data_IF_401973240828
#
_entry.id   IF_401973240828
#
_cell.length_a   1.000
_cell.length_b   1.000
_cell.length_c   1.000
_cell.angle_alpha   90.00
_cell.angle_beta   90.00
_cell.angle_gamma   90.00
#
_symmetry.space_group_name_H-M   'P 1'
#
loop_
_entity.id
_entity.type
_entity.pdbx_description
1 polymer ?
#
# COMPACT_ATOMS: atom_id res chain seq x y z
N UNK A 1 5.17 -31.16 -63.16
CA UNK A 1 4.59 -30.27 -63.20
C UNK A 1 3.99 -30.32 -61.11
N UNK A 2 5.08 -30.26 -60.49
CA UNK A 2 4.72 -29.99 -58.84
C UNK A 2 4.93 -29.24 -58.48
N UNK A 3 3.81 -28.44 -57.79
CA UNK A 3 3.32 -27.28 -56.64
C UNK A 3 3.97 -27.30 -55.72
N UNK A 4 4.97 -26.30 -55.57
CA UNK A 4 5.50 -25.69 -54.46
C UNK A 4 4.90 -25.44 -53.44
N UNK A 5 4.91 -26.46 -51.92
CA UNK A 5 3.99 -25.71 -50.96
C UNK A 5 5.20 -24.58 -50.13
N UNK A 6 4.76 -23.66 -50.28
CA UNK A 6 4.98 -22.12 -49.47
C UNK A 6 5.10 -22.79 -47.43
N UNK A 7 5.98 -22.74 -46.97
CA UNK A 7 5.55 -23.07 -45.52
C UNK A 7 5.73 -21.55 -44.29
N UNK A 8 4.70 -21.56 -44.04
CA UNK A 8 4.33 -20.36 -43.17
C UNK A 8 5.09 -20.17 -41.86
N UNK A 9 5.81 -19.13 -41.63
CA UNK A 9 6.83 -18.85 -40.83
C UNK A 9 5.87 -18.41 -39.46
N UNK A 10 5.90 -19.77 -38.64
CA UNK A 10 5.12 -19.28 -37.18
C UNK A 10 6.20 -18.46 -36.45
N UNK A 11 5.68 -17.51 -35.77
CA UNK A 11 6.18 -16.40 -35.16
C UNK A 11 7.09 -17.31 -33.63
N UNK A 12 7.84 -17.76 -33.77
CA UNK A 12 8.65 -18.34 -32.46
C UNK A 12 8.70 -17.30 -30.74
N UNK A 13 8.88 -15.83 -31.14
CA UNK A 13 9.57 -15.22 -30.92
C UNK A 13 7.95 -15.10 -29.94
N UNK A 14 7.12 -14.35 -30.25
CA UNK A 14 6.08 -14.58 -28.90
C UNK A 14 5.26 -15.33 -28.22
N UNK A 15 5.73 -16.73 -28.37
CA UNK A 15 5.43 -17.87 -27.30
C UNK A 15 6.37 -17.79 -26.10
N UNK A 16 8.14 -17.73 -26.41
CA UNK A 16 8.82 -17.51 -25.41
C UNK A 16 8.93 -16.55 -24.79
N UNK A 17 8.58 -15.47 -24.85
CA UNK A 17 8.06 -14.65 -23.71
C UNK A 17 6.66 -14.73 -22.81
N UNK A 18 5.79 -15.16 -22.95
CA UNK A 18 4.91 -15.52 -22.75
C UNK A 18 5.12 -16.73 -21.59
N UNK A 19 5.68 -17.82 -22.35
CA UNK A 19 6.16 -19.17 -21.34
C UNK A 19 7.07 -18.18 -20.52
N UNK A 20 8.03 -17.51 -20.57
CA UNK A 20 9.08 -17.26 -19.64
C UNK A 20 8.56 -16.24 -18.25
N UNK A 21 7.39 -15.03 -18.94
CA UNK A 21 7.02 -14.81 -17.69
C UNK A 21 5.99 -15.83 -17.31
N UNK A 22 5.86 -16.97 -17.55
CA UNK A 22 4.53 -17.45 -16.80
C UNK A 22 5.46 -18.37 -15.88
N UNK A 23 6.43 -19.13 -16.03
CA UNK A 23 7.45 -19.70 -14.99
C UNK A 23 7.84 -19.04 -14.13
N UNK A 24 8.54 -17.82 -13.94
CA UNK A 24 8.97 -17.34 -13.21
C UNK A 24 8.01 -16.41 -12.52
N UNK A 25 6.79 -16.75 -12.18
CA UNK A 25 5.60 -15.98 -11.36
C UNK A 25 5.12 -17.79 -10.60
N UNK A 26 5.90 -18.27 -10.89
CA UNK A 26 5.35 -19.58 -9.71
C UNK A 26 5.73 -20.02 -8.37
N UNK A 27 7.05 -19.00 -8.28
CA UNK A 27 7.65 -19.40 -7.16
C UNK A 27 7.93 -18.36 -6.17
N UNK A 28 7.51 -17.01 -6.33
CA UNK A 28 7.61 -15.76 -5.43
C UNK A 28 6.29 -15.23 -4.60
N UNK A 29 7.00 -15.71 -3.55
CA UNK A 29 5.67 -15.33 -2.74
C UNK A 29 5.46 -13.76 -2.53
N UNK A 30 3.97 -13.23 -3.05
CA UNK A 30 3.76 -11.57 -2.98
C UNK A 30 4.05 -11.10 -1.33
N UNK A 31 4.86 -9.86 -1.31
CA UNK A 31 5.01 -9.48 -0.42
C UNK A 31 3.49 -8.98 0.80
N UNK A 32 3.78 -8.73 2.30
CA UNK A 32 2.37 -7.59 2.48
C UNK A 32 2.53 -6.68 2.62
N UNK A 33 1.93 -5.73 2.16
CA UNK A 33 2.53 -4.42 1.69
C UNK A 33 1.56 -3.34 2.68
N UNK A 34 1.95 -2.46 2.87
CA UNK A 34 1.43 -1.35 4.26
C UNK A 34 1.65 0.00 3.14
N UNK A 35 0.33 0.86 2.40
CA UNK A 35 0.66 2.04 2.02
C UNK A 35 0.12 2.86 2.95
N UNK A 36 1.97 3.78 3.26
CA UNK A 36 1.83 4.69 4.67
C UNK A 36 1.64 6.05 4.51
N UNK A 37 1.15 7.07 5.26
CA UNK A 37 1.05 8.73 5.29
C UNK A 37 -0.22 9.15 5.65
N UNK A 38 -0.18 10.66 5.75
CA UNK A 38 -1.40 11.46 5.96
C UNK A 38 -2.25 10.75 5.34
N UNK A 39 -3.54 11.80 6.13
CA UNK A 39 -4.82 11.41 5.77
C UNK A 39 -4.47 12.74 4.34
N UNK A 40 -5.94 12.13 3.79
CA UNK A 40 -5.56 12.71 2.47
C UNK A 40 -4.50 12.58 1.28
N UNK A 41 -3.70 11.65 1.45
CA UNK A 41 -2.62 11.35 0.97
C UNK A 41 -2.68 10.15 -0.53
N UNK A 42 -4.00 10.01 -0.41
CA UNK A 42 -4.35 9.27 -1.62
C UNK A 42 -3.61 7.06 -1.47
N UNK A 43 -3.83 6.82 -0.32
CA UNK A 43 -3.50 5.34 0.31
C UNK A 43 -4.86 4.90 -0.48
N UNK A 44 -5.65 4.68 0.05
CA UNK A 44 -6.92 3.90 -0.43
C UNK A 44 -6.86 3.49 -2.08
N UNK A 45 -6.86 4.84 -2.76
CA UNK A 45 -6.56 4.71 -4.32
C UNK A 45 -5.44 3.85 -4.61
N UNK A 46 -4.17 3.75 -4.09
CA UNK A 46 -3.03 3.31 -3.78
C UNK A 46 -3.27 1.69 -3.92
N UNK A 47 -3.74 1.31 -2.24
CA UNK A 47 -4.03 0.06 -1.99
C UNK A 47 -4.53 -0.73 -2.84
N UNK A 48 -5.66 -0.24 -3.56
CA UNK A 48 -6.88 -1.33 -4.76
C UNK A 48 -6.21 -1.16 -5.89
N UNK A 49 -5.47 -0.49 -6.14
CA UNK A 49 -4.66 -0.56 -7.80
C UNK A 49 -3.67 -1.18 -7.56
N UNK A 50 -2.75 -1.29 -6.52
CA UNK A 50 -1.93 -2.50 -6.75
C UNK A 50 -2.09 -4.20 -6.14
N UNK A 51 -3.73 -4.05 -5.30
CA UNK A 51 -3.97 -5.37 -5.08
C UNK A 51 -4.60 -5.95 -6.59
N UNK A 52 -5.30 -5.02 -7.31
CA UNK A 52 -5.93 -5.48 -8.61
C UNK A 52 -4.54 -5.86 -8.98
N UNK A 53 -3.60 -5.20 -9.13
CA UNK A 53 -2.24 -5.39 -10.17
C UNK A 53 -1.35 -6.74 -9.96
N UNK A 54 -1.37 -7.07 -8.75
CA UNK A 54 -1.16 -8.18 -8.10
C UNK A 54 -2.10 -9.38 -7.61
N UNK A 55 -2.92 -9.49 -8.43
CA UNK A 55 -4.27 -10.27 -7.35
C UNK A 55 -4.57 -10.49 -6.61
N UNK A 56 -4.31 -9.73 -5.31
CA UNK A 56 -4.27 -9.91 -3.76
C UNK A 56 -5.15 -9.07 -3.22
N UNK A 57 -5.59 -9.69 -1.92
CA UNK A 57 -6.31 -9.21 -1.18
C UNK A 57 -5.88 -7.49 -0.77
N UNK A 58 -7.12 -6.75 -0.59
CA UNK A 58 -6.81 -5.35 0.12
C UNK A 58 -7.37 -4.80 0.83
N UNK A 59 -7.40 -4.09 1.93
CA UNK A 59 -8.22 -3.60 3.50
C UNK A 59 -7.96 -1.84 3.36
N UNK A 60 -8.73 -1.31 4.32
CA UNK A 60 -8.33 0.17 4.54
C UNK A 60 -8.44 -0.17 5.86
N UNK A 61 -7.21 -0.03 6.26
CA UNK A 61 -7.14 -0.67 7.76
C UNK A 61 -7.97 0.69 8.44
N UNK A 62 -8.62 1.43 8.15
CA UNK A 62 -9.45 2.50 9.34
C UNK A 62 -10.79 1.60 9.66
N UNK A 63 -11.07 0.56 8.61
CA UNK A 63 -12.13 -0.82 8.51
C UNK A 63 -11.69 -1.67 9.99
N UNK A 64 -10.33 -1.48 10.64
CA UNK A 64 -10.40 -2.54 11.71
C UNK A 64 -10.05 -1.79 12.82
N UNK A 65 -10.44 -0.54 12.69
CA UNK A 65 -10.34 -0.08 14.46
C UNK A 65 -11.62 -0.74 15.06
N UNK A 66 -11.05 -0.43 16.79
CA UNK A 66 -12.14 -1.47 17.61
C UNK A 66 -12.90 -0.11 18.02
N UNK A 67 -14.37 -0.42 18.16
CA UNK A 67 -15.15 0.38 18.75
C UNK A 67 -15.30 1.21 19.56
N UNK A 68 -13.97 1.10 20.39
CA UNK A 68 -13.63 2.36 21.36
C UNK A 68 -12.81 3.73 20.63
N UNK A 69 -12.22 3.05 19.91
CA UNK A 69 -11.42 3.82 19.04
C UNK A 69 -12.38 4.58 18.42
N UNK A 70 -13.46 3.79 16.98
CA UNK A 70 -14.46 5.06 16.95
C UNK A 70 -15.17 5.77 17.38
N UNK A 71 -15.64 5.57 18.99
CA UNK A 71 -16.57 6.34 19.68
C UNK A 71 -15.57 7.56 19.97
N UNK A 72 -14.18 7.03 19.86
CA UNK A 72 -13.07 8.08 20.87
C UNK A 72 -12.69 8.99 19.82
N UNK A 73 -12.76 8.86 18.34
CA UNK A 73 -12.40 9.86 17.39
C UNK A 73 -14.15 10.35 16.51
N UNK A 74 -15.08 9.97 16.94
CA UNK A 74 -16.62 10.41 16.50
C UNK A 74 -17.12 11.75 17.85
N UNK A 75 -16.41 11.35 18.95
CA UNK A 75 -16.81 12.39 19.96
C UNK A 75 -15.84 13.42 19.78
N UNK A 76 -15.01 13.52 19.02
CA UNK A 76 -13.45 14.47 18.45
C UNK A 76 -12.32 14.33 19.13
N UNK A 77 -12.05 13.41 20.10
CA UNK A 77 -11.13 13.23 20.43
C UNK A 77 -9.84 12.20 19.67
N UNK A 78 -8.73 12.88 19.66
CA UNK A 78 -7.62 12.46 18.91
C UNK A 78 -7.38 10.52 19.38
N UNK A 79 -6.92 9.88 18.71
CA UNK A 79 -5.92 8.71 19.63
C UNK A 79 -4.75 8.66 20.04
N UNK A 80 -4.07 8.35 20.83
CA UNK A 80 -3.20 8.20 21.66
C UNK A 80 -2.59 6.71 21.46
N UNK A 81 -1.35 6.49 21.20
CA UNK A 81 -0.22 5.19 21.31
C UNK A 81 -1.22 4.26 22.14
N UNK A 82 -1.96 4.32 23.25
CA UNK A 82 -2.52 2.95 23.45
C UNK A 82 -3.43 3.00 22.80
N UNK A 83 -4.36 3.88 22.38
CA UNK A 83 -5.54 3.27 21.76
C UNK A 83 -5.38 2.71 20.13
N UNK A 84 -3.54 2.57 19.95
CA UNK A 84 -3.75 2.40 18.11
C UNK A 84 -3.06 1.14 18.57
N UNK A 85 -2.74 0.61 19.67
CA UNK A 85 -2.20 -0.76 20.03
C UNK A 85 -2.93 -2.04 19.53
N UNK A 86 -4.68 -2.02 19.99
CA UNK A 86 -5.27 -2.82 19.24
C UNK A 86 -5.39 -2.83 18.06
N UNK A 87 -5.85 -1.92 17.93
CA UNK A 87 -6.11 -1.36 15.82
C UNK A 87 -4.78 -1.93 14.93
N UNK A 88 -3.83 -1.64 15.24
CA UNK A 88 -2.76 -2.22 15.00
C UNK A 88 -2.30 -3.71 14.83
N UNK A 89 -2.46 -3.99 15.85
CA UNK A 89 -2.47 -5.55 16.57
C UNK A 89 -3.78 -6.42 15.22
N UNK A 90 -4.88 -5.29 15.38
CA UNK A 90 -6.24 -5.93 14.13
C UNK A 90 -5.65 -6.25 12.74
N UNK A 91 -4.73 -4.88 11.97
CA UNK A 91 -3.89 -4.89 11.29
C UNK A 91 -3.36 -6.07 10.77
N UNK A 92 -2.37 -6.38 11.72
CA UNK A 92 -1.33 -7.45 11.69
C UNK A 92 -1.82 -8.90 11.84
N UNK A 93 -3.19 -8.82 12.32
CA UNK A 93 -3.42 -10.55 12.14
C UNK A 93 -4.77 -10.51 11.27
N UNK A 94 -4.99 -10.12 10.05
CA UNK A 94 -5.43 -9.48 8.94
C UNK A 94 -4.33 -9.74 8.33
N UNK A 95 -3.34 -9.32 7.85
CA UNK A 95 -2.37 -9.29 7.22
C UNK A 95 -1.78 -10.71 6.96
N UNK A 96 -1.73 -11.54 8.46
CA UNK A 96 -1.15 -13.28 8.49
C UNK A 96 -2.08 -13.67 8.39
N UNK A 97 -3.19 -13.71 7.71
CA UNK A 97 -3.90 -14.87 7.39
C UNK A 97 -4.25 -14.41 6.11
N UNK A 98 -3.43 -14.03 5.30
CA UNK A 98 -3.28 -13.73 4.08
C UNK A 98 -1.87 -13.71 3.47
N UNK A 99 -0.90 -14.13 4.33
CA UNK A 99 0.78 -14.37 4.34
C UNK A 99 1.43 -15.34 3.17
N UNK A 100 0.48 -16.24 2.62
CA UNK A 100 0.76 -17.30 1.72
C UNK A 100 0.48 -16.44 0.57
N UNK A 101 -0.58 -15.65 0.27
CA UNK A 101 -0.86 -15.24 -1.03
C UNK A 101 -0.15 -13.61 -1.24
N UNK A 102 0.32 -12.61 -0.02
CA UNK A 102 0.55 -11.19 -0.04
C UNK A 102 -1.06 -11.03 -0.41
N UNK A 103 -0.80 -9.60 0.43
CA UNK A 103 -1.77 -8.62 0.33
C UNK A 103 -1.52 -7.11 0.91
N UNK A 104 -2.67 -6.38 0.28
CA UNK A 104 -2.12 -4.54 0.63
C UNK A 104 -3.16 -3.66 1.54
N UNK A 105 -3.05 -3.45 2.92
CA UNK A 105 -3.41 -2.70 3.17
C UNK A 105 -3.09 -1.03 3.39
N UNK A 106 -4.07 -0.39 3.60
CA UNK A 106 -3.96 1.26 3.73
C UNK A 106 -3.96 1.26 5.51
N UNK A 107 -2.98 2.07 5.62
CA UNK A 107 -2.51 2.04 7.18
C UNK A 107 -1.66 3.79 7.63
N UNK A 108 -2.09 4.59 7.94
CA UNK A 108 -1.59 5.25 8.60
C UNK A 108 -0.01 5.32 9.08
N UNK A 109 0.31 4.45 9.94
CA UNK A 109 1.66 4.14 10.11
C UNK A 109 2.24 5.01 10.30
N UNK A 110 2.36 6.15 10.79
CA UNK A 110 2.99 7.11 10.87
C UNK A 110 4.37 6.98 11.98
N UNK A 111 3.81 6.27 13.27
CA UNK A 111 5.41 6.55 14.04
C UNK A 111 6.12 5.29 13.72
N UNK A 112 7.71 5.11 13.70
CA UNK A 112 8.43 3.99 13.68
C UNK A 112 7.91 2.67 14.71
N UNK A 113 7.63 3.25 15.80
CA UNK A 113 7.21 2.21 16.74
C UNK A 113 5.52 1.47 16.06
N UNK A 114 4.76 2.28 15.82
CA UNK A 114 3.62 1.48 14.87
C UNK A 114 3.62 0.45 13.50
N UNK A 115 4.83 0.80 13.16
CA UNK A 115 5.67 0.40 12.04
C UNK A 115 6.29 -0.84 12.50
N UNK A 116 7.22 -0.91 13.52
CA UNK A 116 7.64 -1.95 14.57
C UNK A 116 6.87 -3.41 15.20
N UNK A 117 5.61 -2.58 15.52
CA UNK A 117 4.57 -3.91 15.90
C UNK A 117 4.24 -4.11 15.00
N UNK A 118 3.57 -3.83 13.43
CA UNK A 118 3.43 -4.65 12.65
C UNK A 118 4.34 -5.27 11.96
N UNK A 119 5.25 -4.71 11.90
CA UNK A 119 6.86 -5.76 11.76
C UNK A 119 7.05 -6.98 12.60
N UNK A 120 6.53 -6.66 13.96
CA UNK A 120 6.92 -8.13 14.79
C UNK A 120 5.79 -9.28 14.57
N UNK A 121 5.06 -8.98 13.68
CA UNK A 121 4.22 -10.16 13.15
C UNK A 121 4.14 -10.39 11.96
N UNK A 122 5.22 -9.95 11.54
CA UNK A 122 5.87 -9.95 9.84
C UNK A 122 7.38 -9.09 9.87
N UNK A 123 7.89 -9.83 9.84
CA UNK A 123 9.80 -9.29 9.80
C UNK A 123 9.87 -8.40 8.12
N UNK A 124 9.37 -9.23 7.29
CA UNK A 124 9.65 -9.19 5.55
C UNK A 124 8.15 -7.95 5.50
N UNK A 125 7.57 -7.33 6.09
CA UNK A 125 6.70 -6.48 5.96
C UNK A 125 7.38 -5.50 4.77
N UNK A 126 6.59 -4.71 3.88
CA UNK A 126 7.15 -3.77 3.20
C UNK A 126 6.18 -2.31 3.34
N UNK A 127 6.69 -1.53 3.13
CA UNK A 127 5.90 -0.26 3.14
C UNK A 127 5.91 1.25 1.64
N UNK A 128 5.15 1.28 1.42
CA UNK A 128 5.08 2.16 0.54
C UNK A 128 4.51 3.84 0.94
N UNK A 129 5.76 4.48 1.23
CA UNK A 129 4.99 5.76 2.33
C UNK A 129 4.88 7.21 0.88
N UNK A 130 3.66 7.34 1.49
CA UNK A 130 3.10 7.96 0.47
C UNK A 130 3.29 9.57 0.88
N UNK A 131 4.24 10.37 0.37
CA UNK A 131 4.67 11.37 1.52
C UNK A 131 4.27 12.90 -0.25
N UNK A 132 4.60 14.09 0.69
CA UNK A 132 4.73 15.22 -0.21
C UNK A 132 3.88 16.46 0.58
N UNK A 133 3.75 17.23 0.35
CA UNK A 133 3.37 18.68 0.76
C UNK A 133 2.38 19.13 1.45
N UNK A 134 2.31 19.30 2.78
CA UNK A 134 0.89 19.51 3.36
C UNK A 134 -0.20 20.72 2.71
N UNK A 135 0.33 21.43 2.23
CA UNK A 135 -0.44 22.60 1.08
C UNK A 135 -1.49 21.74 0.80
N UNK A 136 -0.81 20.36 -0.23
CA UNK A 136 -1.85 19.54 -1.30
C UNK A 136 -2.79 19.02 -0.36
N UNK A 137 -2.73 18.33 0.38
CA UNK A 137 -3.33 17.26 1.42
C UNK A 137 -4.49 18.69 1.92
N UNK A 138 -4.44 19.50 2.54
CA UNK A 138 -5.03 20.64 2.83
C UNK A 138 -6.21 20.68 1.83
N UNK A 139 -5.75 21.11 0.48
CA UNK A 139 -6.74 21.21 -0.73
C UNK A 139 -7.57 20.01 -1.31
N UNK A 140 -7.04 18.98 -0.83
CA UNK A 140 -7.46 17.63 -1.45
C UNK A 140 -9.16 17.35 -0.65
N UNK A 141 -8.24 17.32 1.30
CA UNK A 141 -9.51 17.04 2.31
C UNK A 141 -10.43 18.52 1.86
N UNK A 142 -10.59 19.55 2.08
CA UNK A 142 -11.03 20.86 1.84
C UNK A 142 -11.98 20.26 0.22
N UNK A 143 -11.54 19.99 -0.41
CA UNK A 143 -12.57 19.44 -2.05
C UNK A 143 -12.99 18.29 -2.13
N UNK A 144 -12.82 17.37 -0.50
CA UNK A 144 -13.90 16.60 -0.56
C UNK A 144 -15.25 16.96 -0.17
N UNK A 145 -16.18 16.51 -0.51
CA UNK A 145 -17.59 17.08 0.23
C UNK A 145 -18.03 15.56 1.06
N UNK A 146 -18.16 16.05 2.13
CA UNK A 146 -18.90 14.88 3.04
C UNK A 146 -18.36 14.39 4.17
N UNK A 147 -16.81 15.18 4.27
CA UNK A 147 -15.86 14.61 4.93
C UNK A 147 -15.46 16.03 5.57
N UNK A 148 -15.69 16.47 7.03
CA UNK A 148 -15.07 17.78 7.38
C UNK A 148 -13.86 17.21 8.29
N UNK A 149 -12.73 17.48 7.84
CA UNK A 149 -11.66 17.02 8.49
C UNK A 149 -10.92 17.89 9.15
N UNK A 150 -10.68 18.75 10.38
CA UNK A 150 -10.65 19.65 10.70
C UNK A 150 -8.86 20.25 10.35
N UNK A 151 -8.32 20.96 9.80
CA UNK A 151 -7.00 21.34 9.31
C UNK A 151 -5.98 21.18 10.51
N UNK A 152 -6.45 21.39 11.41
CA UNK A 152 -5.23 21.12 13.09
C UNK A 152 -5.19 19.39 12.85
N UNK A 153 -6.03 18.64 12.60
CA UNK A 153 -5.80 17.12 12.51
C UNK A 153 -4.54 16.96 11.40
N UNK A 154 -4.59 17.31 10.25
CA UNK A 154 -3.68 17.35 9.47
C UNK A 154 -2.32 18.04 10.25
N UNK A 155 -2.22 18.89 10.55
CA UNK A 155 -1.24 19.72 10.97
C UNK A 155 -0.26 18.84 12.14
N UNK A 156 -1.08 18.15 13.02
CA UNK A 156 -1.28 17.29 14.16
C UNK A 156 0.01 15.61 13.75
N UNK A 157 -0.92 15.57 12.08
CA UNK A 157 -0.74 14.22 11.81
C UNK A 157 0.81 14.84 10.85
N UNK A 158 0.98 15.70 10.43
CA UNK A 158 2.63 15.69 9.82
C UNK A 158 3.56 15.90 11.30
N UNK A 159 3.06 16.84 12.20
CA UNK A 159 3.87 16.58 13.28
C UNK A 159 4.29 15.27 14.08
N UNK A 160 3.70 14.69 13.85
CA UNK A 160 3.77 12.73 14.38
C UNK A 160 4.51 11.90 13.38
N UNK A 161 4.36 12.31 11.84
CA UNK A 161 5.07 11.63 11.23
C UNK A 161 6.49 11.30 11.17
N UNK A 162 7.24 10.33 11.31
CA UNK A 162 8.11 9.71 11.62
C UNK A 162 8.57 9.26 9.95
N UNK A 163 9.60 9.89 9.08
CA UNK A 163 9.89 9.44 7.71
C UNK A 163 10.38 7.77 7.83
N UNK A 164 10.43 6.87 6.84
CA UNK A 164 10.81 5.56 6.74
C UNK A 164 12.37 6.04 7.08
N UNK A 165 12.90 4.60 7.66
CA UNK A 165 14.40 5.01 7.91
C UNK A 165 14.86 4.08 7.50
N UNK A 166 16.26 4.17 7.33
CA UNK A 166 17.27 3.50 6.54
C UNK A 166 16.98 1.63 6.55
N UNK A 167 16.51 1.44 7.75
CA UNK A 167 16.55 -0.29 7.82
C UNK A 167 14.91 -0.75 7.52
N UNK A 168 14.45 0.23 7.10
CA UNK A 168 12.80 -0.51 7.22
C UNK A 168 12.64 -0.51 5.58
N UNK A 169 12.13 -1.85 5.40
CA UNK A 169 11.95 -2.18 3.65
C UNK A 169 10.73 -1.33 3.50
N UNK A 170 11.18 -0.16 2.40
CA UNK A 170 9.88 0.13 1.75
C UNK A 170 10.63 1.48 0.73
N UNK A 171 9.65 2.19 -0.15
CA UNK A 171 9.67 3.06 -1.17
C UNK A 171 9.23 4.19 -0.09
N UNK A 172 9.27 5.60 -0.61
CA UNK A 172 8.83 6.90 -0.33
C UNK A 172 8.56 7.64 -1.67
N UNK A 173 7.33 7.59 -2.44
CA UNK A 173 6.76 8.33 -3.64
C UNK A 173 6.17 9.57 -3.13
N UNK A 174 6.48 10.65 -4.22
CA UNK A 174 5.51 12.13 -3.95
C UNK A 174 4.13 12.03 -4.39
N UNK A 175 3.08 11.60 -3.50
CA UNK A 175 1.64 11.67 -3.71
C UNK A 175 1.02 13.00 -4.84
N UNK A 176 2.42 13.92 -5.16
CA UNK A 176 1.60 14.87 -6.32
C UNK A 176 1.95 14.27 -8.11
N UNK A 177 2.38 13.10 -8.14
CA UNK A 177 2.46 11.97 -9.29
C UNK A 177 0.55 11.49 -9.36
N UNK A 178 1.21 11.24 -10.55
CA UNK A 178 -0.35 10.73 -10.70
C UNK A 178 -0.88 9.09 -9.92
N UNK A 179 -2.01 9.08 -9.77
CA UNK A 179 -2.34 7.38 -9.18
C UNK A 179 -1.32 6.19 -10.18
N UNK A 180 -1.52 6.22 -11.56
CA UNK A 180 -1.09 5.55 -12.21
C UNK A 180 0.40 5.44 -12.20
N UNK A 181 1.35 6.51 -12.06
CA UNK A 181 2.45 6.94 -11.73
C UNK A 181 2.95 6.30 -10.67
N UNK A 182 2.53 6.11 -9.44
CA UNK A 182 2.99 6.21 -7.85
C UNK A 182 2.30 3.88 -7.74
N UNK A 183 1.41 3.82 -8.70
CA UNK A 183 1.47 2.77 -8.78
C UNK A 183 2.44 1.61 -9.49
N UNK A 184 2.37 2.30 -10.55
CA UNK A 184 3.54 1.61 -11.27
C UNK A 184 5.40 1.93 -10.56
N UNK A 185 5.41 3.14 -9.69
CA UNK A 185 7.05 3.05 -9.55
C UNK A 185 6.72 2.36 -8.52
N UNK A 186 5.34 1.95 -7.69
CA UNK A 186 5.30 1.17 -6.27
C UNK A 186 5.54 -0.45 -6.82
N UNK A 187 4.80 -1.22 -8.02
CA UNK A 187 4.84 -2.22 -8.27
C UNK A 187 6.06 -2.70 -8.94
N UNK A 188 6.68 -1.63 -9.82
CA UNK A 188 8.61 -2.06 -9.98
C UNK A 188 9.37 -1.63 -9.19
N UNK A 189 9.33 -1.08 -7.82
CA UNK A 189 10.18 -1.35 -6.94
C UNK A 189 9.96 -2.41 -6.29
N UNK A 190 8.56 -3.23 -6.22
CA UNK A 190 8.16 -4.25 -5.30
C UNK A 190 9.24 -5.64 -5.85
N UNK A 191 9.33 -5.62 -7.52
CA UNK A 191 9.12 -6.27 -8.45
C UNK A 191 10.85 -6.40 -7.75
N UNK A 192 11.70 -5.36 -7.57
CA UNK A 192 13.33 -5.87 -7.77
C UNK A 192 13.85 -6.28 -6.14
N UNK A 193 13.09 -5.80 -5.44
CA UNK A 193 13.53 -6.41 -3.91
C UNK A 193 12.67 -7.60 -3.27
N UNK A 194 12.18 -8.71 -4.26
CA UNK A 194 11.55 -9.68 -3.77
C UNK A 194 11.89 -10.76 -4.99
#
# INVERSE_FOLDING_TARGET
>A
MIPTHTLGQVNEDHDFWETTMSVNHLHRRMPLIVIMGVAGAGKTDIDSMLAERFGVDFMDGDDLHPQANIDKMTSGYPLNDEDRRPWLTNIAAWMAERADNGAVVACSALKHIYRDQLRKTWPDLVFVHLAGDRKIVAKRIEARTGHFMPTSLIDSQYATLEPLAADEAGITLNFDDTREELTTMAATWLADVN
#
